data_IF_481663899807
#
_entry.id   IF_481663899807
#
_cell.length_a   1.000
_cell.length_b   1.000
_cell.length_c   1.000
_cell.angle_alpha   90.00
_cell.angle_beta   90.00
_cell.angle_gamma   90.00
#
_symmetry.space_group_name_H-M   'P 1'
#
loop_
_entity.id
_entity.type
_entity.pdbx_description
1 polymer ?
#
# COMPACT_ATOMS: atom_id res chain seq x y z
N UNK A 1 25.59 -19.89 22.67
CA UNK A 1 25.72 -19.05 22.57
C UNK A 1 24.43 -17.59 23.15
N UNK A 2 23.37 -17.54 24.28
CA UNK A 2 23.14 -16.15 24.58
C UNK A 2 23.26 -15.29 23.62
N UNK A 3 22.10 -14.87 22.49
CA UNK A 3 21.99 -13.58 21.51
C UNK A 3 21.81 -12.71 22.44
N UNK A 4 22.75 -11.56 23.22
CA UNK A 4 22.29 -10.54 23.68
C UNK A 4 20.69 -9.94 22.71
N UNK A 5 19.44 -9.30 23.73
CA UNK A 5 18.85 -9.19 22.80
C UNK A 5 19.17 -7.88 22.81
N UNK A 6 18.24 -7.12 21.62
CA UNK A 6 18.41 -6.17 21.21
C UNK A 6 17.40 -5.24 21.84
N UNK A 7 18.02 -3.60 22.01
CA UNK A 7 17.71 -3.02 23.08
C UNK A 7 17.62 -1.43 22.05
N UNK A 8 16.59 -1.00 22.25
CA UNK A 8 16.53 0.48 21.38
C UNK A 8 14.76 1.11 21.35
N UNK A 9 15.01 2.37 21.07
CA UNK A 9 13.91 3.30 20.70
C UNK A 9 13.00 2.84 20.17
N UNK A 10 11.82 2.72 20.09
CA UNK A 10 10.33 2.44 19.38
C UNK A 10 9.66 3.04 18.66
N UNK A 11 9.59 3.67 17.44
CA UNK A 11 8.79 4.90 17.02
C UNK A 11 7.70 4.05 16.40
N UNK A 12 6.51 4.48 16.93
CA UNK A 12 5.21 4.11 16.79
C UNK A 12 4.48 5.28 15.68
N UNK A 13 4.22 4.86 14.30
CA UNK A 13 3.89 5.57 13.28
C UNK A 13 2.31 5.30 12.85
N UNK A 14 1.40 6.39 13.07
CA UNK A 14 0.27 6.94 13.11
C UNK A 14 -0.30 7.62 11.92
N UNK A 15 -0.89 7.18 10.91
CA UNK A 15 -1.31 7.94 9.77
C UNK A 15 -3.21 8.57 10.20
N UNK A 16 -3.09 9.64 10.24
CA UNK A 16 -4.57 10.15 10.73
C UNK A 16 -4.80 10.79 9.61
N UNK A 17 -5.97 10.99 9.10
CA UNK A 17 -6.65 11.79 8.52
C UNK A 17 -8.28 11.73 8.80
N UNK A 18 -9.04 13.55 8.44
CA UNK A 18 -10.01 13.32 9.74
C UNK A 18 -10.58 12.59 10.98
N UNK A 19 -9.06 12.37 11.97
CA UNK A 19 -9.37 11.93 12.85
C UNK A 19 -9.32 12.28 14.59
N UNK A 20 -9.79 13.32 14.44
CA UNK A 20 -9.86 14.27 15.69
C UNK A 20 -10.10 13.57 17.00
N UNK A 21 -11.23 12.81 16.78
CA UNK A 21 -11.42 11.68 17.99
C UNK A 21 -10.51 10.91 18.44
N UNK A 22 -10.09 10.27 17.70
CA UNK A 22 -9.25 9.18 17.75
C UNK A 22 -7.51 9.40 18.14
N UNK A 23 -7.06 10.76 18.11
CA UNK A 23 -5.48 10.97 18.36
C UNK A 23 -5.67 11.36 20.01
N UNK A 24 -6.47 11.58 20.67
CA UNK A 24 -6.26 11.57 22.13
C UNK A 24 -5.98 10.42 22.70
N UNK A 25 -7.41 9.36 21.91
CA UNK A 25 -7.37 8.18 23.13
C UNK A 25 -6.03 7.43 22.57
N UNK A 26 -5.74 7.72 20.81
CA UNK A 26 -4.74 6.52 20.94
C UNK A 26 -3.38 7.03 21.48
N UNK A 27 -3.32 8.30 21.47
CA UNK A 27 -1.76 8.95 22.07
C UNK A 27 -1.79 8.53 23.85
N UNK A 28 -2.70 8.47 24.30
CA UNK A 28 -2.97 7.68 25.76
C UNK A 28 -2.51 6.26 26.36
N UNK A 29 -3.55 5.80 25.40
CA UNK A 29 -3.79 3.90 25.35
C UNK A 29 -2.50 3.86 24.91
N UNK A 30 -1.60 3.97 23.60
CA UNK A 30 0.10 3.42 23.65
C UNK A 30 0.55 3.79 24.59
N UNK A 31 0.88 4.84 24.86
CA UNK A 31 1.96 5.98 25.72
C UNK A 31 1.70 5.12 26.94
N UNK A 32 0.47 4.62 27.79
CA UNK A 32 0.21 3.67 28.92
C UNK A 32 0.95 2.32 28.73
N UNK A 33 0.57 1.49 27.75
CA UNK A 33 0.60 0.23 27.01
C UNK A 33 2.33 0.15 27.22
N UNK A 34 2.93 1.21 26.31
CA UNK A 34 4.14 0.96 26.38
C UNK A 34 5.52 1.57 27.32
N UNK A 35 4.90 2.15 28.81
CA UNK A 35 4.95 2.51 29.57
C UNK A 35 5.08 1.50 30.49
N UNK A 36 4.13 0.70 30.54
CA UNK A 36 4.08 -0.35 31.39
C UNK A 36 4.68 -1.74 31.05
N UNK A 37 5.21 -1.56 29.64
CA UNK A 37 5.88 -2.55 29.37
C UNK A 37 7.54 -2.46 29.68
N UNK A 38 7.82 -0.96 30.54
CA UNK A 38 9.32 -0.87 30.03
C UNK A 38 10.12 -0.44 28.85
N UNK A 39 8.98 -0.13 26.94
CA UNK A 39 9.64 -0.19 26.47
C UNK A 39 9.58 1.51 25.85
N UNK A 40 11.32 1.90 25.55
CA UNK A 40 11.00 3.05 25.34
C UNK A 40 10.67 4.06 24.01
N UNK A 41 9.89 4.59 23.90
CA UNK A 41 9.29 4.83 22.73
C UNK A 41 8.91 6.53 22.15
N UNK A 42 8.71 7.06 20.97
CA UNK A 42 7.84 7.72 20.34
C UNK A 42 6.82 7.62 19.39
N UNK A 43 5.54 8.66 19.70
CA UNK A 43 4.59 8.47 18.60
C UNK A 43 5.10 9.16 17.75
N UNK A 44 3.99 8.47 16.79
CA UNK A 44 4.61 9.66 15.67
C UNK A 44 3.56 9.91 14.54
N UNK A 45 2.49 10.96 14.60
CA UNK A 45 1.11 10.99 14.01
C UNK A 45 1.81 11.95 12.91
N UNK A 46 1.18 11.20 11.65
CA UNK A 46 1.00 12.02 10.39
C UNK A 46 -0.37 12.14 9.89
N UNK A 47 -0.15 13.43 10.06
CA UNK A 47 -1.91 14.43 9.75
C UNK A 47 -1.72 14.73 7.67
N UNK A 48 -2.81 13.51 7.45
CA UNK A 48 -2.56 13.81 6.19
C UNK A 48 -3.27 14.94 5.48
N UNK A 49 -3.56 16.17 6.01
CA UNK A 49 -3.38 17.10 5.60
C UNK A 49 -5.17 17.17 5.67
N UNK A 50 -5.68 17.34 7.07
CA UNK A 50 -6.90 17.17 7.59
C UNK A 50 -7.74 18.18 7.34
N UNK A 51 -9.28 18.04 7.63
CA UNK A 51 -10.08 19.24 7.54
C UNK A 51 -10.48 19.87 8.58
N UNK A 52 -10.74 18.97 9.42
CA UNK A 52 -10.98 18.34 11.15
C UNK A 52 -10.11 18.99 11.83
N UNK A 53 -10.63 18.89 13.34
CA UNK A 53 -9.33 19.45 14.64
C UNK A 53 -8.43 18.33 14.63
N UNK A 54 -8.09 17.63 13.80
CA UNK A 54 -6.80 16.50 14.09
C UNK A 54 -5.70 16.82 13.99
N UNK A 55 -5.08 17.90 13.34
CA UNK A 55 -3.97 18.43 13.84
C UNK A 55 -3.54 19.57 14.60
N UNK A 56 -4.62 19.76 15.31
CA UNK A 56 -5.14 20.64 16.79
C UNK A 56 -4.92 20.11 17.97
N UNK A 57 -5.45 18.47 17.55
CA UNK A 57 -5.43 16.92 18.66
C UNK A 57 -4.28 16.65 18.67
N UNK A 58 -3.26 16.69 17.69
CA UNK A 58 -1.76 15.94 17.67
C UNK A 58 -1.06 17.14 18.41
N UNK A 59 -0.72 18.26 17.74
CA UNK A 59 -0.47 20.01 18.80
C UNK A 59 -0.76 19.36 20.28
N UNK A 60 -1.88 19.66 20.68
CA UNK A 60 -2.29 19.41 22.27
C UNK A 60 -1.71 18.11 22.94
N UNK A 61 -1.76 17.25 22.16
CA UNK A 61 -0.90 16.06 22.88
C UNK A 61 0.53 16.07 22.92
N UNK A 62 1.25 16.46 21.78
CA UNK A 62 2.40 16.83 21.51
C UNK A 62 2.82 17.79 22.75
N UNK A 63 2.25 18.71 23.10
CA UNK A 63 2.45 19.38 24.63
C UNK A 63 2.13 18.80 25.74
N UNK A 64 1.25 17.68 26.03
CA UNK A 64 1.04 16.40 27.22
C UNK A 64 1.83 15.42 27.48
N UNK A 65 2.16 15.26 26.27
CA UNK A 65 3.46 13.84 26.20
C UNK A 65 4.79 14.28 25.61
N UNK A 66 5.95 14.07 25.87
CA UNK A 66 6.80 14.48 25.70
C UNK A 66 7.25 13.15 24.45
N UNK A 67 6.55 11.95 24.53
CA UNK A 67 6.75 11.11 23.76
C UNK A 67 6.05 11.73 22.01
N UNK A 68 5.37 12.56 22.17
CA UNK A 68 4.18 12.58 20.95
C UNK A 68 4.89 13.62 19.93
N UNK A 69 5.20 13.40 18.57
CA UNK A 69 5.37 14.46 17.71
C UNK A 69 4.10 14.39 16.47
N UNK A 70 4.50 15.31 16.08
CA UNK A 70 3.53 15.04 14.29
C UNK A 70 3.97 16.28 13.55
N UNK A 71 3.64 15.31 12.35
CA UNK A 71 3.93 16.09 10.98
C UNK A 71 2.58 16.34 10.22
N UNK A 72 2.58 16.92 9.25
CA UNK A 72 1.12 17.62 8.50
C UNK A 72 1.95 18.06 7.04
N UNK A 73 0.86 17.35 6.34
CA UNK A 73 0.89 17.68 5.06
C UNK A 73 -0.15 18.80 4.46
N UNK A 74 1.03 19.66 3.42
CA UNK A 74 0.43 20.93 3.02
C UNK A 74 -1.34 20.52 2.08
N UNK A 75 -1.70 19.57 1.95
CA UNK A 75 -2.73 18.67 1.32
C UNK A 75 -3.10 17.12 1.40
N UNK A 76 -4.19 17.01 1.66
CA UNK A 76 -4.01 15.22 1.36
C UNK A 76 -3.08 14.40 0.01
N UNK A 77 -2.02 13.67 0.57
CA UNK A 77 -1.36 12.54 -0.35
C UNK A 77 -1.69 11.08 -0.63
N UNK A 78 -2.44 10.79 0.50
CA UNK A 78 -2.91 9.13 0.82
C UNK A 78 -2.38 9.13 2.09
N UNK A 79 -2.96 7.86 2.26
CA UNK A 79 -2.50 6.80 3.66
C UNK A 79 -1.16 6.44 3.76
N UNK A 80 -0.86 6.08 2.10
CA UNK A 80 0.46 4.93 1.52
C UNK A 80 1.58 6.44 1.90
N UNK A 81 1.57 7.55 1.43
CA UNK A 81 2.34 8.51 1.48
C UNK A 81 3.05 8.91 3.23
N UNK A 82 1.49 8.88 3.66
CA UNK A 82 1.43 9.03 5.43
C UNK A 82 2.18 7.97 6.41
N UNK A 83 2.74 7.08 5.79
CA UNK A 83 3.26 6.09 6.33
C UNK A 83 4.60 6.02 5.93
N UNK A 84 5.32 6.57 4.56
CA UNK A 84 6.49 6.73 4.17
C UNK A 84 7.09 8.00 4.63
N UNK A 85 5.89 8.77 5.04
CA UNK A 85 6.33 10.14 5.74
C UNK A 85 6.82 9.97 7.13
N UNK A 86 6.04 8.99 7.68
CA UNK A 86 6.56 8.56 9.27
C UNK A 86 7.56 7.53 9.01
N UNK A 87 7.71 6.53 8.07
CA UNK A 87 9.11 5.68 8.56
C UNK A 87 10.14 6.70 8.06
N UNK A 88 10.31 7.72 7.37
CA UNK A 88 11.12 8.67 7.08
C UNK A 88 11.80 9.67 8.24
N UNK A 89 10.43 9.81 8.91
CA UNK A 89 10.68 10.87 9.96
C UNK A 89 11.10 10.33 11.36
N UNK A 90 11.43 8.75 11.44
CA UNK A 90 11.01 7.91 12.43
C UNK A 90 12.56 7.49 13.11
N UNK A 91 12.46 8.50 14.32
CA UNK A 91 14.21 8.39 15.18
C UNK A 91 14.02 6.85 15.62
N UNK A 92 13.14 5.71 15.97
CA UNK A 92 13.61 4.66 16.34
C UNK A 92 14.44 3.55 15.57
N UNK A 93 15.08 2.51 16.58
CA UNK A 93 15.63 1.48 16.20
C UNK A 93 14.62 0.56 15.42
N UNK A 94 13.33 0.52 15.70
CA UNK A 94 12.14 -0.07 14.39
C UNK A 94 11.39 0.71 14.85
N UNK A 95 10.26 0.11 13.68
CA UNK A 95 9.30 1.41 13.76
C UNK A 95 8.04 0.91 13.41
N UNK A 96 7.21 0.72 14.30
CA UNK A 96 5.46 0.09 14.47
C UNK A 96 5.00 0.90 13.32
N UNK A 97 3.93 0.79 12.12
CA UNK A 97 2.97 1.29 11.52
C UNK A 97 1.82 0.74 12.17
N UNK A 98 0.61 2.03 12.58
CA UNK A 98 -0.73 1.19 12.77
C UNK A 98 -1.79 2.21 12.57
N UNK A 99 -2.83 2.09 12.71
CA UNK A 99 -4.12 3.18 12.56
C UNK A 99 -4.38 3.80 13.62
N UNK A 100 -4.66 5.23 13.47
CA UNK A 100 -5.26 5.88 14.68
C UNK A 100 -6.43 5.26 15.10
N UNK A 101 -7.05 4.54 15.10
CA UNK A 101 -8.46 4.36 15.06
C UNK A 101 -8.64 3.05 16.13
N UNK A 102 -7.43 2.61 16.22
CA UNK A 102 -7.22 1.54 17.47
C UNK A 102 -7.89 -0.14 17.13
N UNK A 103 -8.28 -0.47 15.70
CA UNK A 103 -8.43 -1.27 15.29
C UNK A 103 -7.30 -2.51 15.49
N UNK A 104 -6.33 -2.37 15.27
CA UNK A 104 -5.63 -2.97 15.74
C UNK A 104 -5.16 -2.48 16.99
N UNK A 105 -5.08 -4.02 17.88
CA UNK A 105 -5.09 -4.09 19.31
C UNK A 105 -3.20 -3.11 19.86
N UNK A 106 -3.40 -1.81 20.46
CA UNK A 106 -1.35 -1.63 20.88
C UNK A 106 -1.30 -2.40 21.33
N UNK A 107 -1.75 -3.65 22.63
CA UNK A 107 -0.75 -4.46 23.05
C UNK A 107 -0.01 -5.70 22.56
N UNK A 108 -0.54 -5.86 20.97
CA UNK A 108 0.20 -6.44 20.15
C UNK A 108 1.36 -6.05 20.18
N UNK A 109 1.67 -4.60 20.13
CA UNK A 109 2.57 -3.86 19.54
C UNK A 109 4.34 -4.36 20.71
N UNK A 110 3.86 -4.56 22.06
CA UNK A 110 4.85 -5.36 22.41
C UNK A 110 5.42 -6.64 22.43
N UNK A 111 4.31 -7.86 22.26
CA UNK A 111 4.89 -9.23 21.61
C UNK A 111 5.95 -8.72 20.49
N UNK A 112 5.32 -7.95 19.30
CA UNK A 112 5.80 -7.11 17.86
C UNK A 112 7.37 -7.08 18.69
N UNK A 113 7.31 -6.23 19.76
CA UNK A 113 8.64 -6.08 19.94
C UNK A 113 9.63 -6.65 20.55
N UNK A 114 9.62 -7.34 21.77
CA UNK A 114 9.24 -8.61 22.24
C UNK A 114 10.58 -9.82 20.78
N UNK A 115 9.28 -9.75 19.57
CA UNK A 115 10.34 -10.98 18.65
C UNK A 115 11.26 -9.86 17.91
N UNK A 116 10.92 -8.65 17.91
CA UNK A 116 12.19 -8.03 17.28
C UNK A 116 13.29 -7.94 18.11
N UNK A 117 13.61 -7.57 19.20
CA UNK A 117 14.38 -7.84 20.21
C UNK A 117 15.50 -9.04 20.50
N UNK A 118 14.54 -10.38 20.02
CA UNK A 118 15.14 -11.87 19.35
C UNK A 118 16.04 -11.39 17.78
N UNK A 119 16.09 -10.57 17.43
CA UNK A 119 16.12 -10.37 16.21
C UNK A 119 15.76 -10.49 15.01
N UNK A 120 14.38 -10.73 14.90
CA UNK A 120 13.46 -10.57 14.17
C UNK A 120 13.33 -9.53 13.11
N UNK A 121 13.53 -9.14 12.03
CA UNK A 121 13.85 -7.95 11.49
C UNK A 121 11.79 -7.52 11.18
N UNK A 122 10.94 -8.25 10.35
CA UNK A 122 9.79 -7.79 10.11
C UNK A 122 8.46 -8.55 11.04
N UNK A 123 8.21 -8.03 11.78
CA UNK A 123 7.22 -8.35 12.50
C UNK A 123 5.43 -8.12 11.48
N UNK A 124 4.62 -8.77 11.13
CA UNK A 124 3.58 -8.74 10.52
C UNK A 124 1.94 -9.30 11.42
N UNK A 125 1.44 -8.17 11.90
CA UNK A 125 -0.02 -8.31 12.46
C UNK A 125 -0.44 -8.89 11.22
N UNK A 126 -1.15 -10.40 11.49
CA UNK A 126 -2.30 -11.31 10.93
C UNK A 126 -3.70 -11.18 11.49
N UNK A 127 -4.86 -11.00 10.63
CA UNK A 127 -6.08 -11.34 11.21
C UNK A 127 -6.35 -12.46 11.48
N UNK A 128 -6.69 -12.98 12.88
CA UNK A 128 -7.25 -14.10 13.05
C UNK A 128 -7.92 -14.90 12.28
N UNK A 129 -9.29 -13.74 12.21
CA UNK A 129 -10.06 -14.21 11.67
C UNK A 129 -10.93 -12.96 11.17
N UNK A 130 -11.97 -13.03 9.94
CA UNK A 130 -12.51 -12.50 9.06
C UNK A 130 -14.30 -12.59 9.43
N UNK A 131 -14.01 -12.12 10.35
CA UNK A 131 -15.49 -11.71 10.58
C UNK A 131 -17.02 -12.16 9.49
N UNK A 132 -17.79 -12.21 9.80
CA UNK A 132 -19.29 -12.38 8.83
C UNK A 132 -19.04 -11.02 8.05
N UNK A 133 -18.29 -11.26 6.43
CA UNK A 133 -18.44 -10.39 6.03
C UNK A 133 -19.57 -10.67 4.28
N UNK A 134 -19.85 -9.99 3.91
CA UNK A 134 -21.09 -10.00 2.83
C UNK A 134 -20.55 -11.08 1.95
N UNK A 135 -21.18 -12.20 1.59
CA UNK A 135 -19.86 -13.24 0.81
C UNK A 135 -19.56 -13.10 -0.60
N UNK A 136 -20.47 -11.68 -1.10
CA UNK A 136 -20.14 -11.09 -2.71
C UNK A 136 -18.38 -10.34 -2.24
N UNK A 137 -18.81 -9.73 -1.42
CA UNK A 137 -17.54 -8.94 -0.96
C UNK A 137 -16.32 -9.85 -0.48
N UNK A 138 -15.99 -10.40 -0.26
CA UNK A 138 -15.24 -11.87 0.45
C UNK A 138 -14.81 -12.32 -0.91
N UNK A 139 -15.55 -12.73 -2.07
CA UNK A 139 -14.88 -13.80 -3.10
C UNK A 139 -14.48 -12.37 -3.89
N UNK A 140 -14.98 -11.52 -4.23
CA UNK A 140 -14.11 -10.30 -4.57
C UNK A 140 -12.78 -9.78 -4.00
N UNK A 141 -12.48 -9.87 -2.93
CA UNK A 141 -11.28 -9.52 -2.19
C UNK A 141 -10.83 -10.78 -2.47
N UNK A 142 -11.13 -12.00 -2.15
CA UNK A 142 -10.15 -12.79 -2.00
C UNK A 142 -9.67 -13.29 -4.11
N UNK A 143 -10.09 -13.11 -4.21
CA UNK A 143 -9.96 -12.94 -6.04
C UNK A 143 -8.93 -12.29 -6.36
N UNK A 144 -8.98 -10.94 -5.87
CA UNK A 144 -8.23 -9.83 -6.17
C UNK A 144 -6.95 -9.94 -5.07
N UNK A 145 -6.84 -10.59 -4.47
CA UNK A 145 -5.63 -10.76 -3.56
C UNK A 145 -4.90 -12.57 -3.77
N UNK A 146 -5.70 -13.35 -4.56
CA UNK A 146 -5.24 -14.10 -4.96
C UNK A 146 -4.34 -13.73 -6.29
N UNK A 147 -4.60 -13.30 -7.16
CA UNK A 147 -4.24 -12.17 -8.23
C UNK A 147 -2.93 -11.79 -7.83
N UNK A 148 -2.97 -10.61 -6.97
CA UNK A 148 -2.09 -10.00 -6.43
C UNK A 148 -1.20 -11.22 -5.75
N UNK A 149 -0.87 -11.63 -4.69
CA UNK A 149 -0.58 -13.03 -4.46
C UNK A 149 0.55 -13.72 -5.86
N UNK A 150 -0.40 -14.02 -6.41
CA UNK A 150 -0.20 -14.95 -7.59
C UNK A 150 0.70 -13.62 -8.56
N UNK A 151 0.91 -12.71 -8.88
CA UNK A 151 1.83 -11.52 -9.32
C UNK A 151 3.00 -11.38 -8.88
N UNK A 152 2.56 -10.84 -7.43
CA UNK A 152 4.18 -10.60 -6.47
C UNK A 152 4.65 -11.89 -5.59
N UNK A 153 4.34 -12.71 -6.01
CA UNK A 153 4.66 -14.80 -5.30
C UNK A 153 4.39 -13.74 -3.95
N UNK A 154 3.62 -13.26 -3.39
CA UNK A 154 3.91 -12.91 -1.64
C UNK A 154 2.36 -13.09 -1.42
N UNK A 155 2.05 -13.96 -0.04
CA UNK A 155 0.58 -13.92 0.34
C UNK A 155 0.17 -12.75 0.77
N UNK A 156 -0.61 -12.21 -0.13
CA UNK A 156 -0.97 -11.08 0.49
C UNK A 156 -2.46 -10.82 1.41
N UNK A 157 -2.97 -12.26 1.45
CA UNK A 157 -4.21 -12.92 1.98
C UNK A 157 -4.84 -12.20 2.71
N UNK A 158 -3.60 -12.10 4.04
CA UNK A 158 -3.68 -11.41 5.62
C UNK A 158 -2.48 -10.74 5.89
N UNK A 159 -1.92 -10.20 4.83
CA UNK A 159 -1.55 -8.86 5.26
C UNK A 159 -2.49 -7.64 5.75
N UNK A 160 -1.60 -7.03 6.37
CA UNK A 160 -1.79 -5.79 7.53
C UNK A 160 -1.06 -4.69 7.20
N UNK A 161 -1.55 -3.30 7.62
CA UNK A 161 -0.38 -2.41 7.52
C UNK A 161 0.06 -2.21 8.96
N UNK A 162 -0.69 -3.36 10.09
CA UNK A 162 -0.02 -3.20 11.40
C UNK A 162 1.33 -4.15 11.32
N UNK A 163 2.50 -3.41 11.12
CA UNK A 163 3.92 -3.90 11.17
C UNK A 163 4.68 -3.30 11.73
N UNK A 164 5.63 -4.20 12.32
CA UNK A 164 7.19 -3.77 13.17
C UNK A 164 7.94 -4.13 11.99
N UNK A 165 8.79 -3.04 11.89
CA UNK A 165 10.09 -2.99 11.06
C UNK A 165 11.60 -3.14 11.95
N UNK A 166 12.41 -3.52 11.81
CA UNK A 166 13.71 -3.15 12.17
C UNK A 166 14.31 -1.94 10.90
N UNK A 167 15.39 -1.00 11.92
CA UNK A 167 15.75 -0.03 11.23
C UNK A 167 16.20 -0.23 9.21
N UNK A 168 17.12 -1.25 9.70
CA UNK A 168 17.11 -2.00 8.15
C UNK A 168 16.63 -1.87 7.63
N UNK A 169 15.50 -2.77 7.55
CA UNK A 169 14.09 -2.65 6.62
C UNK A 169 13.47 -1.35 6.25
N UNK A 170 13.44 -0.75 7.18
CA UNK A 170 12.74 0.96 6.82
C UNK A 170 13.83 1.38 6.04
N UNK A 171 14.88 1.79 6.11
CA UNK A 171 16.01 2.29 5.51
C UNK A 171 15.97 1.78 4.16
N UNK A 172 16.23 0.22 4.18
CA UNK A 172 16.00 -0.58 2.43
C UNK A 172 14.54 0.23 1.97
N UNK A 173 13.22 0.08 2.44
CA UNK A 173 12.09 0.87 1.98
C UNK A 173 11.92 2.12 1.37
N UNK A 174 12.78 2.60 2.54
CA UNK A 174 12.89 4.43 2.06
C UNK A 174 13.92 4.39 1.08
N UNK A 175 14.74 3.69 0.49
CA UNK A 175 15.94 3.69 -0.40
C UNK A 175 14.95 3.16 -1.91
N UNK A 176 14.02 2.37 -2.02
CA UNK A 176 13.35 2.66 -2.79
C UNK A 176 12.42 3.60 -3.31
N UNK A 177 12.57 3.77 -4.61
CA UNK A 177 12.14 5.61 -5.34
C UNK A 177 11.01 4.88 -5.97
N UNK A 178 10.32 4.06 -5.95
CA UNK A 178 8.99 3.84 -6.44
C UNK A 178 7.80 4.64 -5.85
N UNK A 179 6.89 5.97 -6.88
CA UNK A 179 6.02 6.62 -6.68
C UNK A 179 4.85 6.31 -5.73
N UNK A 180 4.61 5.01 -6.48
CA UNK A 180 3.21 4.31 -6.29
C UNK A 180 3.79 3.28 -5.54
N UNK A 181 3.95 3.46 -4.11
CA UNK A 181 4.80 2.37 -3.09
C UNK A 181 3.30 2.03 -2.09
N UNK A 182 3.47 0.67 -2.51
CA UNK A 182 1.96 -0.38 -1.50
C UNK A 182 3.12 -0.45 -0.67
N UNK A 183 2.79 -0.25 0.59
CA UNK A 183 3.51 -0.37 1.83
C UNK A 183 3.68 -2.25 2.11
N UNK A 184 2.15 -2.80 2.42
CA UNK A 184 2.08 -3.99 2.40
C UNK A 184 2.64 -5.04 1.95
N UNK A 185 3.25 -4.35 -0.03
CA UNK A 185 3.53 -5.25 -0.74
C UNK A 185 5.42 -5.06 -0.63
N UNK A 186 5.82 -3.82 -0.05
CA UNK A 186 6.81 -3.43 -0.49
C UNK A 186 7.44 -4.27 1.04
N UNK A 187 6.93 -3.80 2.30
CA UNK A 187 7.36 -4.28 3.29
C UNK A 187 7.72 -6.33 3.12
N UNK A 188 6.93 -7.05 2.67
CA UNK A 188 7.22 -8.47 2.26
C UNK A 188 8.45 -8.89 1.30
N UNK A 189 8.08 -7.76 0.12
CA UNK A 189 9.28 -8.08 -0.57
C UNK A 189 10.50 -8.01 -0.82
N UNK A 190 11.16 -6.51 0.66
CA UNK A 190 12.25 -6.43 0.37
C UNK A 190 13.14 -8.37 1.22
N UNK A 191 12.04 -9.03 1.98
CA UNK A 191 12.74 -10.57 2.01
C UNK A 191 13.62 -10.93 3.09
N UNK A 192 13.26 -10.03 4.10
CA UNK A 192 13.82 -9.82 5.42
C UNK A 192 13.21 -10.88 6.01
N UNK A 193 13.61 -11.44 7.55
CA UNK A 193 13.21 -12.62 8.32
C UNK A 193 12.18 -12.51 9.10
N UNK A 194 10.81 -12.45 8.75
CA UNK A 194 9.35 -12.47 8.76
C UNK A 194 8.71 -13.21 10.23
N UNK A 195 8.14 -13.01 11.03
CA UNK A 195 7.42 -13.13 12.32
C UNK A 195 5.90 -12.78 11.95
N UNK A 196 4.65 -13.84 12.51
CA UNK A 196 3.62 -13.41 12.64
C UNK A 196 2.99 -13.34 13.86
N UNK A 197 1.98 -12.16 14.01
CA UNK A 197 1.72 -11.90 15.55
C UNK A 197 0.31 -11.94 15.44
N UNK A 198 -0.66 -13.10 15.54
CA UNK A 198 -1.85 -12.99 14.95
C UNK A 198 -2.96 -12.09 16.46
N UNK A 199 -4.14 -11.04 15.46
CA UNK A 199 -4.34 -10.28 16.24
C UNK A 199 -5.86 -10.60 15.67
N UNK A 200 -7.28 -10.38 16.84
CA UNK A 200 -8.94 -9.93 16.38
C UNK A 200 -8.91 -8.36 16.05
N UNK A 201 -9.36 -8.00 15.38
CA UNK A 201 -9.89 -7.04 14.80
C UNK A 201 -10.92 -6.19 15.77
N UNK A 202 -10.56 -5.36 16.22
CA UNK A 202 -11.61 -4.89 17.05
C UNK A 202 -12.77 -3.85 16.40
N UNK A 203 -14.10 -3.96 16.75
CA UNK A 203 -14.92 -3.24 16.51
C UNK A 203 -14.87 -1.48 16.16
N UNK A 204 -15.12 -1.29 15.08
CA UNK A 204 -14.66 0.70 14.55
C UNK A 204 -15.89 1.55 15.71
N UNK A 205 -15.19 2.07 16.65
CA UNK A 205 -16.00 2.74 17.56
C UNK A 205 -17.08 4.17 16.76
N UNK A 206 -16.32 4.60 15.75
CA UNK A 206 -17.16 5.63 14.95
C UNK A 206 -16.49 5.37 14.07
N UNK A 207 -17.65 5.66 12.68
CA UNK A 207 -17.74 5.85 11.35
C UNK A 207 -17.91 4.70 10.25
N UNK A 208 -18.46 5.35 9.39
CA UNK A 208 -18.86 3.83 8.92
C UNK A 208 -18.13 3.70 7.03
N UNK A 209 -17.53 2.68 6.62
CA UNK A 209 -16.72 2.35 5.44
C UNK A 209 -17.06 3.24 4.17
N UNK A 210 -16.28 4.04 3.69
CA UNK A 210 -17.05 4.47 2.61
C UNK A 210 -16.38 4.11 1.81
N UNK A 211 -16.00 3.02 1.59
CA UNK A 211 -15.11 2.62 -0.19
C UNK A 211 -16.27 2.24 -0.99
N UNK A 212 -16.77 3.17 -2.28
CA UNK A 212 -17.57 2.82 -3.30
C UNK A 212 -17.10 1.57 -4.36
N UNK A 213 -17.62 0.41 -5.00
CA UNK A 213 -17.46 -0.14 -5.55
C UNK A 213 -16.40 0.37 -6.77
N UNK A 214 -16.84 1.49 -7.20
CA UNK A 214 -15.60 2.59 -8.32
C UNK A 214 -14.37 2.52 -7.93
N UNK A 215 -14.52 3.11 -6.47
CA UNK A 215 -12.80 3.06 -5.91
C UNK A 215 -11.81 1.92 -5.63
N UNK A 216 -12.90 0.30 -5.10
CA UNK A 216 -12.10 -0.58 -4.99
C UNK A 216 -11.59 -1.18 -6.54
N UNK A 217 -12.57 -1.28 -7.33
CA UNK A 217 -11.85 -1.68 -9.12
C UNK A 217 -10.80 -0.65 -9.41
N UNK A 218 -10.83 0.69 -8.88
CA UNK A 218 -9.64 1.62 -9.51
C UNK A 218 -8.74 1.57 -8.50
N UNK A 219 -8.75 0.73 -7.60
CA UNK A 219 -7.50 0.85 -6.57
C UNK A 219 -6.68 -0.91 -7.11
N UNK A 220 -7.35 -1.89 -7.19
CA UNK A 220 -7.34 -3.05 -7.54
C UNK A 220 -6.63 -3.06 -9.18
N UNK A 221 -6.79 -1.79 -9.97
CA UNK A 221 -6.44 -1.78 -11.31
C UNK A 221 -5.06 -1.19 -11.02
N UNK A 222 -5.09 -0.36 -10.00
CA UNK A 222 -3.75 0.46 -9.78
C UNK A 222 -2.85 -0.51 -9.47
N UNK A 223 -2.74 -1.22 -8.24
CA UNK A 223 -2.15 -2.39 -7.77
C UNK A 223 -1.82 -3.48 -8.58
N UNK A 224 -2.45 -3.71 -9.30
CA UNK A 224 -1.98 -4.83 -10.44
C UNK A 224 -0.92 -4.64 -11.29
N UNK A 225 -1.33 -3.30 -11.99
CA UNK A 225 -0.57 -3.09 -13.00
C UNK A 225 0.56 -1.99 -12.58
N UNK A 226 0.97 -1.68 -11.29
CA UNK A 226 2.06 -1.90 -10.35
C UNK A 226 3.14 -2.90 -9.89
N UNK A 227 2.54 -3.98 -9.85
CA UNK A 227 3.03 -4.97 -9.27
C UNK A 227 3.76 -6.16 -10.51
N UNK A 228 2.83 -6.19 -11.58
CA UNK A 228 2.70 -6.75 -12.78
C UNK A 228 2.73 -6.42 -14.28
N UNK A 229 2.94 -6.84 -14.93
CA UNK A 229 3.21 -7.17 -16.59
C UNK A 229 1.80 -7.64 -17.29
N UNK A 230 1.14 -8.40 -16.72
CA UNK A 230 -0.23 -9.07 -17.20
C UNK A 230 -0.46 -8.64 -17.72
N UNK A 231 -1.10 -7.25 -17.88
CA UNK A 231 -2.07 -6.64 -18.95
C UNK A 231 -1.58 -6.71 -20.23
N UNK A 232 0.19 -6.43 -20.05
CA UNK A 232 0.83 -6.27 -20.85
C UNK A 232 1.10 -7.86 -21.67
N UNK A 233 1.04 -8.75 -21.55
CA UNK A 233 1.39 -10.19 -21.67
C UNK A 233 -0.12 -10.28 -22.29
N UNK A 234 -1.03 -9.85 -21.92
CA UNK A 234 -2.52 -9.83 -22.94
C UNK A 234 -2.60 -9.36 -23.97
N UNK A 235 -1.74 -8.32 -24.17
CA UNK A 235 -1.69 -7.56 -25.00
C UNK A 235 -1.19 -8.49 -26.23
N UNK A 236 0.28 -8.86 -25.53
CA UNK A 236 1.32 -9.51 -26.52
C UNK A 236 0.12 -10.59 -26.82
N UNK A 237 -0.13 -11.73 -26.27
CA UNK A 237 -1.35 -13.10 -26.71
C UNK A 237 -2.25 -12.65 -27.45
N UNK A 238 -3.07 -11.40 -26.95
CA UNK A 238 -4.12 -11.11 -28.19
C UNK A 238 -3.74 -10.89 -29.59
N UNK A 239 -2.69 -10.22 -29.33
CA UNK A 239 -1.65 -9.72 -30.47
C UNK A 239 -1.34 -11.00 -31.73
N UNK A 240 -0.92 -12.27 -30.70
CA UNK A 240 -0.35 -13.42 -31.34
C UNK A 240 -1.28 -14.09 -32.00
N UNK A 241 -2.72 -13.87 -31.22
CA UNK A 241 -3.79 -15.03 -31.76
C UNK A 241 -4.88 -14.39 -32.68
N UNK A 242 -4.68 -13.07 -33.00
CA UNK A 242 -5.25 -12.38 -34.33
C UNK A 242 -4.21 -11.99 -35.64
N UNK A 243 -2.86 -12.52 -35.16
CA UNK A 243 -1.50 -12.86 -36.27
C UNK A 243 -2.24 -13.94 -37.20
N UNK A 244 -2.28 -14.97 -35.70
CA UNK A 244 -2.40 -16.53 -36.45
C UNK A 244 -3.96 -16.43 -36.73
N UNK A 245 -4.70 -15.54 -36.70
CA UNK A 245 -5.95 -15.83 -37.20
C UNK A 245 -6.10 -15.58 -38.43
N UNK A 246 -5.36 -14.26 -38.47
CA UNK A 246 -5.13 -13.47 -40.34
C UNK A 246 -4.06 -14.39 -41.29
N UNK A 247 -3.26 -15.03 -40.94
CA UNK A 247 -2.75 -15.95 -41.46
C UNK A 247 -3.70 -17.19 -41.90
N UNK A 248 -4.43 -17.65 -41.36
CA UNK A 248 -5.35 -18.99 -41.51
C UNK A 248 -6.21 -18.55 -42.29
N UNK A 249 -6.84 -17.05 -42.24
CA UNK A 249 -7.38 -16.72 -43.10
C UNK A 249 -7.16 -15.86 -44.44
N UNK A 250 -5.91 -15.63 -44.35
CA UNK A 250 -5.14 -15.53 -46.01
C UNK A 250 -4.97 -16.34 -46.25
N UNK A 251 -4.42 -17.52 -45.98
CA UNK A 251 -4.18 -18.89 -46.77
C UNK A 251 -5.49 -19.57 -46.96
N UNK A 252 -6.84 -19.67 -46.76
CA UNK A 252 -7.75 -19.96 -46.73
C UNK A 252 -8.70 -18.85 -48.09
N UNK A 253 -8.08 -17.77 -48.05
CA UNK A 253 -8.98 -16.87 -48.84
C UNK A 253 -8.11 -16.96 -50.27
N UNK A 254 -6.88 -17.91 -50.14
CA UNK A 254 -5.74 -17.85 -51.69
C UNK A 254 -6.70 -19.08 -51.89
N UNK A 255 -6.97 -20.35 -51.05
CA UNK A 255 -7.10 -21.08 -51.82
C UNK A 255 -8.56 -21.67 -52.45
N UNK A 256 -9.51 -20.42 -51.96
CA UNK A 256 -10.76 -20.07 -52.34
C UNK A 256 -10.14 -19.48 -53.57
N UNK A 257 -9.31 -18.35 -54.06
CA UNK A 257 -9.28 -17.61 -54.97
C UNK A 257 -8.52 -18.92 -56.03
N UNK A 258 -7.63 -19.52 -55.66
CA UNK A 258 -7.16 -20.92 -56.83
C UNK A 258 -7.87 -21.99 -57.05
N UNK A 259 -9.36 -21.95 -56.10
CA UNK A 259 -10.63 -23.16 -56.61
C UNK A 259 -11.43 -21.89 -57.47
N UNK A 260 -11.53 -20.76 -57.81
CA UNK A 260 -12.47 -20.58 -58.38
C UNK A 260 -13.53 -20.00 -57.51
N UNK A 261 -13.77 -20.15 -56.32
CA UNK A 261 -14.58 -20.47 -55.16
C UNK A 261 -14.63 -19.26 -54.54
N UNK A 262 -14.20 -17.78 -55.10
CA UNK A 262 -14.07 -16.33 -54.22
C UNK A 262 -15.56 -16.23 -53.80
N UNK A 263 -15.95 -15.68 -52.83
CA UNK A 263 -16.55 -15.05 -51.88
C UNK A 263 -17.01 -13.74 -52.68
N UNK A 264 -18.14 -13.11 -52.63
CA UNK A 264 -18.10 -11.93 -52.69
C UNK A 264 -18.40 -11.18 -51.04
N UNK A 265 -17.02 -10.82 -50.54
CA UNK A 265 -17.02 -11.11 -49.15
C UNK A 265 -17.22 -8.90 -48.59
N UNK A 266 -17.38 -8.17 -48.86
CA UNK A 266 -17.12 -6.88 -48.75
C UNK A 266 -17.92 -6.80 -47.16
N UNK A 267 -19.23 -7.47 -46.80
CA UNK A 267 -19.55 -7.29 -45.48
C UNK A 267 -18.55 -8.34 -44.61
N UNK A 268 -17.80 -9.35 -44.82
CA UNK A 268 -16.50 -9.67 -44.32
C UNK A 268 -15.23 -9.39 -43.79
N UNK A 269 -15.30 -8.66 -44.72
CA UNK A 269 -13.99 -7.43 -44.69
C UNK A 269 -14.11 -6.46 -43.80
N UNK A 270 -15.29 -5.77 -43.99
CA UNK A 270 -16.03 -4.86 -42.74
C UNK A 270 -15.68 -5.62 -41.52
N UNK A 271 -16.35 -6.50 -41.03
CA UNK A 271 -16.55 -7.31 -40.01
C UNK A 271 -15.19 -7.41 -39.54
N UNK A 272 -14.34 -8.08 -40.24
CA UNK A 272 -12.91 -8.45 -39.89
C UNK A 272 -12.28 -7.05 -39.35
N UNK A 273 -12.12 -5.72 -40.37
CA UNK A 273 -11.68 -4.87 -40.06
C UNK A 273 -12.07 -4.22 -38.17
N UNK A 274 -13.46 -4.36 -38.40
CA UNK A 274 -14.08 -3.65 -37.02
C UNK A 274 -13.45 -4.58 -36.07
N UNK A 275 -13.18 -5.69 -36.04
CA UNK A 275 -12.51 -6.67 -34.77
C UNK A 275 -11.04 -6.64 -34.62
N UNK A 276 -10.11 -6.38 -35.70
CA UNK A 276 -8.96 -5.92 -35.49
C UNK A 276 -8.49 -4.63 -35.29
N UNK A 277 -9.58 -3.89 -35.50
CA UNK A 277 -9.57 -1.96 -35.08
C UNK A 277 -9.97 -1.90 -33.77
N UNK A 278 -10.73 -2.82 -33.54
CA UNK A 278 -11.29 -2.74 -31.99
C UNK A 278 -10.46 -3.53 -30.87
N UNK A 279 -9.61 -4.30 -31.39
CA UNK A 279 -8.40 -5.20 -30.57
C UNK A 279 -7.37 -4.06 -30.85
N UNK A 280 -6.38 -3.83 -31.39
CA UNK A 280 -5.75 -2.28 -31.51
C UNK A 280 -6.61 -1.32 -30.52
N UNK A 281 -7.39 -1.25 -30.54
CA UNK A 281 -7.77 0.08 -29.75
C UNK A 281 -7.53 -0.39 -28.29
N UNK A 282 -7.95 -1.69 -28.24
CA UNK A 282 -8.09 -1.79 -26.75
C UNK A 282 -6.40 -2.14 -26.27
N UNK A 283 -5.54 -3.05 -27.01
CA UNK A 283 -4.23 -3.21 -26.90
C UNK A 283 -3.44 -1.75 -26.45
N UNK A 284 -3.54 -0.05 -27.73
CA UNK A 284 -3.27 0.80 -27.44
C UNK A 284 -3.85 1.50 -26.01
N UNK A 285 -5.19 1.11 -25.65
CA UNK A 285 -5.42 1.40 -24.27
C UNK A 285 -4.88 0.74 -23.04
N UNK A 286 -3.99 -0.07 -23.23
CA UNK A 286 -3.43 -0.80 -21.97
C UNK A 286 -2.17 -0.31 -22.18
N UNK A 287 -1.60 -0.24 -23.24
CA UNK A 287 -0.10 0.43 -23.64
C UNK A 287 0.07 2.17 -23.36
N UNK A 288 -0.98 2.80 -23.40
CA UNK A 288 -1.12 4.20 -22.75
C UNK A 288 -1.13 4.23 -21.10
N UNK A 289 -2.17 3.83 -20.74
CA UNK A 289 -2.06 3.13 -19.14
C UNK A 289 -0.56 3.32 -18.53
N UNK A 290 0.01 2.24 -19.06
CA UNK A 290 1.33 1.76 -18.61
C UNK A 290 2.07 3.34 -18.78
N UNK A 291 2.40 4.02 -20.49
CA UNK A 291 3.04 4.83 -20.31
C UNK A 291 2.74 5.88 -19.55
N UNK A 292 1.60 5.93 -19.31
CA UNK A 292 1.15 7.32 -18.12
C UNK A 292 1.87 6.84 -16.85
N UNK A 293 1.89 5.71 -16.63
CA UNK A 293 2.82 5.32 -15.18
C UNK A 293 3.64 5.67 -15.07
N UNK A 294 4.40 5.21 -16.42
CA UNK A 294 6.00 5.59 -16.38
C UNK A 294 5.98 7.08 -16.21
N UNK A 295 5.59 7.92 -17.20
CA UNK A 295 4.97 9.52 -16.89
C UNK A 295 4.93 9.89 -15.84
N UNK A 296 4.29 9.37 -15.06
CA UNK A 296 4.01 9.96 -13.28
C UNK A 296 5.57 9.50 -12.75
N UNK A 297 5.96 8.36 -12.87
CA UNK A 297 7.49 7.76 -12.13
C UNK A 297 8.25 9.43 -12.34
N UNK A 298 8.75 8.97 -13.86
CA UNK A 298 9.74 10.19 -14.67
C UNK A 298 9.53 11.51 -13.98
N UNK A 299 8.34 12.06 -13.45
CA UNK A 299 7.90 13.32 -13.14
C UNK A 299 9.07 13.79 -11.88
N UNK A 300 9.48 12.85 -11.01
CA UNK A 300 9.87 13.04 -9.93
C UNK A 300 9.49 13.83 -8.69
N UNK A 301 7.95 14.43 -8.82
CA UNK A 301 7.53 15.06 -7.84
C UNK A 301 7.67 14.06 -6.32
N UNK A 302 7.38 15.01 -5.21
CA UNK A 302 7.78 14.18 -4.49
C UNK A 302 6.44 13.74 -3.56
N UNK A 303 6.40 12.61 -2.55
CA UNK A 303 5.29 11.69 -2.29
C UNK A 303 4.38 12.39 -1.63
N UNK A 304 5.16 13.65 -0.86
CA UNK A 304 4.38 14.33 0.00
C UNK A 304 5.16 15.81 0.08
N UNK A 305 4.29 16.57 0.83
CA UNK A 305 5.31 18.04 1.24
C UNK A 305 4.52 18.17 2.89
N UNK A 306 5.33 18.21 3.36
CA UNK A 306 5.29 18.69 5.05
C UNK A 306 4.68 20.50 5.41
N UNK A 307 4.05 20.81 5.63
CA UNK A 307 3.78 21.79 6.29
C UNK A 307 4.09 22.55 7.51
N UNK A 308 3.95 21.37 8.21
CA UNK A 308 3.62 22.02 9.87
C UNK A 308 4.56 20.45 10.61
N UNK A 309 4.54 20.64 11.89
CA UNK A 309 5.56 19.81 12.65
C UNK A 309 5.57 20.18 13.76
N UNK A 310 5.02 19.44 14.89
CA UNK A 310 5.01 19.29 16.73
C UNK A 310 5.54 18.24 17.37
N UNK A 311 6.23 18.79 18.22
CA UNK A 311 6.78 17.79 19.74
C UNK A 311 8.30 17.50 19.46
N UNK A 312 8.58 16.89 20.24
CA UNK A 312 10.42 16.73 19.97
C UNK A 312 10.80 17.77 20.57
N UNK A 313 12.31 17.80 21.54
CA UNK A 313 12.57 18.82 21.61
C UNK A 313 13.75 19.29 20.49
N UNK A 314 13.59 20.53 19.68
CA UNK A 314 14.25 20.72 19.04
C UNK A 314 15.92 21.37 19.30
N UNK A 315 16.56 20.08 19.15
CA UNK A 315 18.20 20.03 19.09
C UNK A 315 18.50 20.26 18.13
N UNK A 316 18.29 20.93 16.47
CA UNK A 316 18.29 21.50 15.18
C UNK A 316 17.58 22.54 14.51
N UNK A 317 17.18 24.02 15.17
CA UNK A 317 17.77 25.05 15.08
C UNK A 317 18.99 25.29 14.46
N UNK A 318 19.38 24.86 13.56
CA UNK A 318 20.53 25.12 12.57
C UNK A 318 19.83 25.91 11.90
N UNK A 319 19.81 27.63 11.79
CA UNK A 319 19.63 28.47 10.87
C UNK A 319 20.57 28.16 9.69
N UNK A 320 19.78 28.44 8.73
CA UNK A 320 20.62 28.78 7.21
C UNK A 320 20.71 30.09 6.97
N UNK A 321 21.47 30.28 6.41
CA UNK A 321 22.03 31.87 6.51
C UNK A 321 21.66 32.19 5.36
#
# INVERSE_FOLDING_TARGET
MDKQLKTGLLTVVLPSYNEEASVPRAAETITAILKNADIPHELLFVDDGSRDGTWAAVTAQAGKYPAVRGVKFSRNFGKEAAIFAGLAQAKGECVVVMDCDLQHPPEKIVEMYRLWQKGVQVVEGVKSDRGKENPLHTIAANSFYAIISRATKIDMSRASDFKLLDRRAVDTLLAMREKNAFFRALSSWIGFETAQVEFEVQPRMEGESKWSLTSLVKYAVTNIVSFTTAPLQLVTIMGAVVFAMSVALGLWSLWQKFTGQALEGFTTVILLQLIIGSVLMFCLGIIGYYIAKIYEEIKDRPRYILSQACGGKDEDEKEDP
#
